data_IF_044430743372
#
_entry.id   IF_044430743372
#
_cell.length_a   1.000
_cell.length_b   1.000
_cell.length_c   1.000
_cell.angle_alpha   90.00
_cell.angle_beta   90.00
_cell.angle_gamma   90.00
#
_symmetry.space_group_name_H-M   'P 1'
#
loop_
_entity.id
_entity.type
_entity.pdbx_description
1 polymer ?
#
# COMPACT_ATOMS: atom_id res chain seq x y z
N UNK A 1 -70.93 -28.06 -23.06
CA UNK A 1 -69.94 -28.80 -22.52
C UNK A 1 -68.30 -28.32 -23.31
N UNK A 2 -67.61 -28.19 -22.05
CA UNK A 2 -66.07 -27.25 -23.01
C UNK A 2 -65.16 -28.40 -22.66
N UNK A 3 -64.69 -28.85 -23.63
CA UNK A 3 -63.42 -29.71 -24.01
C UNK A 3 -61.96 -28.62 -23.76
N UNK A 4 -61.66 -29.18 -22.46
CA UNK A 4 -60.39 -28.26 -21.96
C UNK A 4 -59.31 -29.31 -23.05
N UNK A 5 -59.04 -28.86 -23.96
CA UNK A 5 -57.27 -28.98 -24.43
C UNK A 5 -56.25 -29.40 -23.54
N UNK A 6 -56.20 -30.42 -22.70
CA UNK A 6 -55.07 -30.83 -22.35
C UNK A 6 -53.52 -31.40 -23.19
N UNK A 7 -52.54 -30.25 -22.50
CA UNK A 7 -51.60 -30.29 -23.47
C UNK A 7 -50.60 -31.14 -22.84
N UNK A 8 -50.03 -32.34 -23.45
CA UNK A 8 -49.29 -33.25 -23.04
C UNK A 8 -48.42 -32.89 -22.51
N UNK A 9 -48.13 -32.91 -21.21
CA UNK A 9 -46.67 -32.78 -20.32
C UNK A 9 -45.38 -33.11 -21.08
N UNK A 10 -44.46 -32.98 -21.70
CA UNK A 10 -43.10 -33.76 -22.05
C UNK A 10 -42.38 -33.84 -20.88
N UNK A 11 -42.48 -35.27 -20.44
CA UNK A 11 -41.49 -35.90 -19.21
C UNK A 11 -39.90 -35.28 -19.70
N UNK A 12 -39.48 -35.20 -18.89
CA UNK A 12 -37.72 -34.57 -19.14
C UNK A 12 -36.86 -35.87 -18.65
N UNK A 13 -36.35 -36.19 -19.71
CA UNK A 13 -35.32 -37.62 -19.51
C UNK A 13 -34.22 -37.40 -18.44
N UNK A 14 -33.81 -38.41 -17.98
CA UNK A 14 -32.15 -38.26 -17.35
C UNK A 14 -31.20 -37.84 -18.38
N UNK A 15 -31.54 -38.11 -19.44
CA UNK A 15 -30.31 -38.17 -20.71
C UNK A 15 -29.81 -36.87 -21.24
N UNK A 16 -31.23 -36.29 -21.01
CA UNK A 16 -31.42 -34.89 -21.36
C UNK A 16 -30.58 -33.97 -20.08
N UNK A 17 -30.82 -33.90 -19.14
CA UNK A 17 -30.66 -33.04 -17.89
C UNK A 17 -29.12 -33.80 -17.92
N UNK A 18 -28.64 -35.01 -17.87
CA UNK A 18 -26.99 -35.05 -17.72
C UNK A 18 -26.24 -34.17 -18.96
N UNK A 19 -26.85 -34.02 -20.25
CA UNK A 19 -26.04 -34.17 -21.35
C UNK A 19 -26.39 -32.15 -21.08
N UNK A 20 -27.42 -31.56 -20.58
CA UNK A 20 -27.06 -29.88 -20.66
C UNK A 20 -26.28 -29.70 -18.88
N UNK A 21 -26.21 -30.50 -17.67
CA UNK A 21 -25.04 -30.18 -16.94
C UNK A 21 -23.87 -30.30 -17.56
N UNK A 22 -23.48 -31.29 -18.38
CA UNK A 22 -21.81 -31.67 -18.86
C UNK A 22 -21.53 -30.14 -19.58
N UNK A 23 -22.42 -29.72 -20.54
CA UNK A 23 -22.54 -28.61 -21.85
C UNK A 23 -22.16 -27.53 -20.56
N UNK A 24 -22.95 -27.23 -19.37
CA UNK A 24 -23.18 -26.23 -18.55
C UNK A 24 -21.39 -25.82 -17.92
N UNK A 25 -20.61 -27.61 -17.38
CA UNK A 25 -19.84 -27.44 -16.84
C UNK A 25 -18.61 -27.72 -17.72
N UNK A 26 -18.53 -27.75 -18.77
CA UNK A 26 -17.48 -27.46 -19.75
C UNK A 26 -17.34 -25.95 -20.04
N UNK A 27 -18.57 -25.50 -20.62
CA UNK A 27 -18.34 -24.01 -20.33
C UNK A 27 -17.90 -23.01 -19.22
N UNK A 28 -17.92 -23.75 -18.09
CA UNK A 28 -17.69 -22.80 -16.90
C UNK A 28 -16.32 -23.33 -16.87
N UNK A 29 -15.95 -24.41 -16.91
CA UNK A 29 -14.61 -24.77 -17.10
C UNK A 29 -13.50 -24.15 -17.72
N UNK A 30 -14.43 -23.47 -19.04
CA UNK A 30 -13.21 -22.44 -19.80
C UNK A 30 -13.38 -21.44 -19.23
N UNK A 31 -14.36 -20.50 -18.74
CA UNK A 31 -14.77 -19.25 -18.41
C UNK A 31 -13.85 -18.92 -17.30
N UNK A 32 -13.99 -20.02 -16.43
CA UNK A 32 -13.37 -19.52 -15.13
C UNK A 32 -11.53 -19.32 -15.13
N UNK A 33 -10.85 -19.86 -15.71
CA UNK A 33 -9.09 -19.02 -16.09
C UNK A 33 -9.52 -17.90 -16.17
N UNK A 34 -10.14 -17.62 -17.75
CA UNK A 34 -10.04 -15.93 -18.06
C UNK A 34 -10.66 -15.63 -16.82
N UNK A 35 -12.09 -15.69 -16.60
CA UNK A 35 -12.53 -14.40 -14.93
C UNK A 35 -11.25 -14.25 -14.25
N UNK A 36 -11.08 -14.97 -13.62
CA UNK A 36 -9.59 -14.68 -13.01
C UNK A 36 -8.55 -13.99 -13.29
N UNK A 37 -8.43 -14.04 -14.42
CA UNK A 37 -7.28 -13.10 -15.12
C UNK A 37 -7.53 -11.40 -15.66
N UNK A 38 -8.95 -11.57 -15.90
CA UNK A 38 -9.81 -10.37 -15.94
C UNK A 38 -10.02 -9.57 -14.70
N UNK A 39 -10.14 -10.39 -13.50
CA UNK A 39 -10.26 -9.68 -11.96
C UNK A 39 -8.99 -9.21 -11.33
N UNK A 40 -8.21 -9.38 -12.04
CA UNK A 40 -6.80 -9.83 -11.62
C UNK A 40 -6.38 -8.22 -12.05
N UNK A 41 -6.49 -8.24 -13.11
CA UNK A 41 -6.19 -7.02 -14.24
C UNK A 41 -6.88 -6.06 -13.92
N UNK A 42 -8.25 -5.67 -13.32
CA UNK A 42 -9.27 -4.97 -13.23
C UNK A 42 -8.62 -4.39 -11.66
N UNK A 43 -8.77 -5.67 -10.62
CA UNK A 43 -8.33 -4.91 -9.77
C UNK A 43 -6.51 -3.74 -9.43
N UNK A 44 -6.09 -4.21 -10.45
CA UNK A 44 -4.07 -4.08 -10.56
C UNK A 44 -4.76 -2.39 -11.08
N UNK A 45 -5.38 -2.21 -12.38
CA UNK A 45 -5.97 -1.07 -12.67
C UNK A 45 -6.57 -0.09 -11.75
N UNK A 46 -7.36 -0.91 -10.54
CA UNK A 46 -7.74 0.03 -9.53
C UNK A 46 -6.86 0.58 -8.76
N UNK A 47 -5.74 -0.62 -8.39
CA UNK A 47 -4.65 0.42 -7.89
C UNK A 47 -3.77 1.24 -8.58
N UNK A 48 -3.51 0.91 -9.46
CA UNK A 48 -3.28 2.44 -10.54
C UNK A 48 -3.50 3.42 -10.28
N UNK A 49 -5.24 3.52 -10.19
CA UNK A 49 -5.87 4.50 -10.56
C UNK A 49 -5.74 5.12 -9.16
N UNK A 50 -5.74 4.22 -7.98
CA UNK A 50 -5.69 4.81 -6.02
C UNK A 50 -3.78 5.75 -6.16
N UNK A 51 -3.53 5.01 -6.88
CA UNK A 51 -1.78 5.65 -6.84
C UNK A 51 -2.02 7.17 -7.14
N UNK A 52 -2.43 6.92 -8.11
CA UNK A 52 -2.59 8.33 -9.26
C UNK A 52 -3.43 9.72 -8.40
N UNK A 53 -4.40 8.68 -7.58
CA UNK A 53 -5.43 9.99 -7.01
C UNK A 53 -4.73 10.18 -5.90
N UNK A 54 -4.03 9.57 -5.16
CA UNK A 54 -2.88 9.68 -3.89
C UNK A 54 -1.71 10.72 -4.26
N UNK A 55 -1.07 10.15 -5.34
CA UNK A 55 -0.06 11.40 -5.82
C UNK A 55 -0.46 12.96 -5.72
N UNK A 56 -1.96 12.98 -7.18
CA UNK A 56 -2.61 14.35 -7.41
C UNK A 56 -2.74 14.86 -5.65
N UNK A 57 -3.24 14.04 -4.69
CA UNK A 57 -3.64 14.44 -2.99
C UNK A 57 -1.89 15.24 -2.81
N UNK A 58 -0.44 14.27 -3.03
CA UNK A 58 -0.09 14.78 -2.37
C UNK A 58 0.82 15.95 -3.28
N UNK A 59 0.84 16.16 -4.70
CA UNK A 59 1.05 17.35 -4.85
C UNK A 59 0.40 18.78 -4.78
N UNK A 60 -1.02 18.85 -4.54
CA UNK A 60 -1.79 19.39 -3.72
C UNK A 60 -1.34 19.26 -2.66
N UNK A 61 -0.85 18.64 -1.59
CA UNK A 61 -0.46 19.00 -0.42
C UNK A 61 0.77 20.04 -0.28
N UNK A 62 2.05 19.24 -1.77
CA UNK A 62 3.26 20.32 -1.36
C UNK A 62 3.21 20.97 -2.14
N UNK A 63 2.36 21.71 -2.42
CA UNK A 63 1.51 23.23 -3.57
C UNK A 63 1.46 24.29 -2.12
N UNK A 64 0.80 24.05 -1.26
CA UNK A 64 -0.01 24.04 0.07
C UNK A 64 1.26 24.37 1.15
N UNK A 65 2.13 23.48 1.29
CA UNK A 65 3.10 23.42 2.48
C UNK A 65 4.40 23.75 2.19
N UNK A 66 4.53 23.58 0.83
CA UNK A 66 6.19 23.70 0.17
C UNK A 66 7.26 22.87 0.46
N UNK A 67 6.71 21.26 0.76
CA UNK A 67 7.38 20.50 1.20
C UNK A 67 6.56 19.26 1.20
N UNK A 68 7.09 17.70 0.98
CA UNK A 68 6.38 16.43 1.28
C UNK A 68 5.75 16.52 2.73
N UNK A 69 4.37 15.50 2.58
CA UNK A 69 4.08 15.14 3.73
C UNK A 69 4.64 14.69 4.75
N UNK A 70 5.12 14.45 5.97
CA UNK A 70 5.88 13.67 7.00
C UNK A 70 5.60 12.34 6.60
N UNK A 71 6.14 11.06 7.10
CA UNK A 71 5.63 9.88 6.83
C UNK A 71 4.95 9.46 7.92
N UNK A 72 5.42 10.00 9.36
CA UNK A 72 5.29 10.30 10.35
C UNK A 72 5.67 10.91 11.45
N UNK A 73 5.23 12.03 12.14
CA UNK A 73 5.23 12.63 13.06
C UNK A 73 4.32 12.99 14.72
N UNK A 74 5.50 12.93 15.55
CA UNK A 74 4.52 12.80 16.72
C UNK A 74 4.60 14.11 17.57
N UNK A 75 3.42 14.59 17.74
CA UNK A 75 3.01 15.97 18.49
C UNK A 75 2.72 15.73 19.90
N UNK A 76 3.22 16.41 20.93
CA UNK A 76 2.98 16.21 22.53
C UNK A 76 1.80 17.00 22.84
N UNK A 77 0.54 17.16 22.69
CA UNK A 77 -0.53 17.65 22.78
C UNK A 77 -1.18 17.28 24.23
N UNK A 78 -1.58 18.80 25.19
CA UNK A 78 -1.67 18.59 26.16
C UNK A 78 -1.77 17.36 27.18
N UNK A 79 -0.39 16.42 27.03
CA UNK A 79 0.17 15.54 28.38
C UNK A 79 -0.33 14.08 27.24
N UNK A 80 -0.71 14.00 25.94
CA UNK A 80 -1.11 12.96 25.19
C UNK A 80 0.04 13.28 23.74
N UNK A 81 0.63 12.12 23.81
CA UNK A 81 1.09 11.94 21.93
C UNK A 81 -0.09 11.69 21.13
N UNK A 82 0.17 13.21 20.03
CA UNK A 82 -0.51 12.85 18.90
C UNK A 82 0.04 12.08 18.19
N UNK A 83 -0.13 11.07 17.00
CA UNK A 83 0.83 10.91 15.97
C UNK A 83 -0.17 11.20 15.03
N UNK A 84 0.72 12.00 13.65
CA UNK A 84 -0.06 12.33 12.61
C UNK A 84 1.04 11.45 11.39
N UNK A 85 0.72 10.65 10.59
CA UNK A 85 1.32 9.73 9.81
C UNK A 85 0.46 10.95 8.75
N UNK A 86 1.11 10.37 7.42
CA UNK A 86 0.74 10.94 6.12
C UNK A 86 -0.55 10.46 5.47
N UNK A 87 -1.38 9.32 6.19
CA UNK A 87 -2.34 8.86 5.60
C UNK A 87 -4.06 8.95 6.78
N UNK A 88 -3.25 8.80 8.19
CA UNK A 88 -3.88 9.00 9.58
C UNK A 88 -3.61 9.84 10.54
N UNK A 89 -4.48 10.34 11.35
CA UNK A 89 -4.07 10.85 12.13
C UNK A 89 -4.55 9.93 13.72
N UNK A 90 -3.78 9.56 14.73
CA UNK A 90 -3.79 9.04 15.94
C UNK A 90 -3.67 10.10 17.24
N UNK A 91 -4.98 10.30 18.14
CA UNK A 91 -4.73 11.00 19.34
C UNK A 91 -6.09 10.09 20.92
N UNK A 92 -5.13 9.78 21.71
CA UNK A 92 -5.87 9.04 22.68
C UNK A 92 -6.77 7.85 22.17
N UNK A 93 -6.33 6.97 21.43
CA UNK A 93 -6.53 5.48 20.69
C UNK A 93 -7.86 6.08 19.63
N UNK A 94 -8.35 7.25 19.51
CA UNK A 94 -9.16 7.53 17.95
C UNK A 94 -7.99 7.74 16.83
N UNK A 95 -8.91 7.46 15.21
CA UNK A 95 -8.08 7.29 14.68
C UNK A 95 -8.97 8.18 13.70
N UNK A 96 -8.29 9.57 12.70
CA UNK A 96 -9.12 9.84 11.77
C UNK A 96 -8.44 9.90 10.47
N UNK A 97 -8.47 10.82 9.36
CA UNK A 97 -7.95 10.94 8.29
C UNK A 97 -6.45 11.84 8.72
N UNK A 98 -5.26 11.30 7.95
CA UNK A 98 -4.51 12.19 8.13
C UNK A 98 -4.52 13.35 7.14
N UNK A 99 -3.09 14.22 6.85
CA UNK A 99 -2.79 15.55 6.50
C UNK A 99 -2.57 15.46 5.11
N UNK A 100 -3.07 14.47 4.13
CA UNK A 100 -2.74 13.88 2.64
C UNK A 100 -4.39 13.79 2.28
N UNK A 101 -5.47 13.07 3.32
CA UNK A 101 -6.52 13.39 2.73
C UNK A 101 -7.62 14.44 3.21
N UNK A 102 -7.20 15.91 3.38
CA UNK A 102 -7.98 17.16 3.31
C UNK A 102 -7.94 17.43 2.16
N UNK A 103 -6.66 16.78 0.89
CA UNK A 103 -6.55 17.45 -0.79
C UNK A 103 -7.22 16.41 -1.45
N UNK A 104 -8.15 15.45 -1.49
CA UNK A 104 -9.22 14.66 -1.85
C UNK A 104 -10.59 14.27 -1.20
N UNK A 105 -11.39 14.16 -2.34
CA UNK A 105 -12.92 14.12 -1.97
C UNK A 105 -13.26 12.43 -1.92
N UNK A 106 -12.43 11.77 -1.96
CA UNK A 106 -12.92 10.44 -1.56
C UNK A 106 -11.61 9.65 -0.62
N UNK A 107 -11.64 9.94 0.39
CA UNK A 107 -10.22 9.31 1.24
C UNK A 107 -9.98 7.96 1.66
N UNK A 108 -11.32 7.07 1.59
CA UNK A 108 -11.53 6.20 2.29
C UNK A 108 -11.65 5.17 1.24
N UNK A 109 -12.01 5.26 -0.37
CA UNK A 109 -11.88 4.66 -1.62
C UNK A 109 -10.44 4.15 -1.84
N UNK A 110 -9.97 5.54 -1.74
CA UNK A 110 -8.23 5.04 -2.31
C UNK A 110 -7.27 4.91 -1.25
N UNK A 111 -7.63 4.76 -0.12
CA UNK A 111 -6.85 4.12 0.66
C UNK A 111 -6.59 2.88 1.02
N UNK A 112 -7.35 1.93 -0.11
CA UNK A 112 -6.71 0.31 0.06
C UNK A 112 -6.30 0.04 -1.36
N UNK A 113 -5.23 -0.90 -1.15
CA UNK A 113 -5.05 -1.69 -2.46
C UNK A 113 -6.14 -2.60 -2.48
N UNK A 114 -6.86 -3.07 -4.02
CA UNK A 114 -8.03 -3.69 -4.01
C UNK A 114 -7.19 -5.23 -3.59
N UNK A 115 -6.11 -5.54 -3.84
CA UNK A 115 -5.45 -6.91 -3.84
C UNK A 115 -4.90 -7.43 -2.30
N UNK A 116 -5.08 -6.14 -1.51
CA UNK A 116 -4.38 -6.37 -0.46
C UNK A 116 -5.30 -7.16 0.49
N UNK A 117 -4.83 -8.45 1.11
CA UNK A 117 -5.53 -9.04 1.62
C UNK A 117 -4.77 -8.83 3.00
N UNK A 118 -5.15 -8.51 4.46
CA UNK A 118 -4.55 -8.86 5.73
C UNK A 118 -4.67 -7.69 6.57
N UNK A 119 -3.69 -7.66 7.27
CA UNK A 119 -3.47 -6.17 8.20
C UNK A 119 -2.21 -5.57 8.00
N UNK A 120 -2.64 -3.98 8.70
CA UNK A 120 -1.91 -3.11 9.15
C UNK A 120 -0.47 -3.72 10.24
N UNK A 121 0.51 -3.84 9.95
CA UNK A 121 1.41 -3.71 10.81
C UNK A 121 2.35 -2.79 11.56
N UNK A 122 1.34 -1.43 11.78
CA UNK A 122 1.61 -0.05 11.95
C UNK A 122 0.55 0.02 13.26
N UNK A 123 0.54 -0.47 14.32
CA UNK A 123 -0.48 -0.19 15.54
C UNK A 123 -1.88 -0.63 14.80
N UNK A 124 -2.94 0.66 15.04
CA UNK A 124 -3.94 0.56 15.06
C UNK A 124 -4.44 1.18 13.10
N UNK A 125 -3.53 1.93 12.58
CA UNK A 125 -3.53 2.02 11.21
C UNK A 125 -5.01 1.35 10.84
N UNK A 126 -6.19 1.78 10.20
CA UNK A 126 -7.30 1.05 9.18
C UNK A 126 -6.97 1.22 8.06
N UNK A 127 -5.68 1.91 7.28
CA UNK A 127 -5.52 2.21 6.23
C UNK A 127 -4.50 1.29 5.99
N UNK A 128 -4.89 0.51 5.00
CA UNK A 128 -3.57 -0.68 4.80
C UNK A 128 -3.52 -0.87 2.97
N UNK A 129 -1.95 -1.44 3.19
CA UNK A 129 -1.85 -1.77 1.02
C UNK A 129 -0.87 -0.72 0.70
N UNK A 130 -0.79 0.58 0.83
CA UNK A 130 -0.13 1.63 0.46
C UNK A 130 1.09 1.77 1.27
N UNK A 131 2.25 1.99 0.75
CA UNK A 131 3.20 2.76 1.78
C UNK A 131 3.81 3.89 1.02
N UNK A 132 4.81 4.74 1.79
CA UNK A 132 5.13 6.19 1.20
C UNK A 132 6.57 6.18 1.83
N UNK A 133 7.31 6.72 1.28
CA UNK A 133 8.99 6.72 1.05
C UNK A 133 9.47 7.42 2.19
N UNK A 134 9.99 6.94 3.05
CA UNK A 134 10.32 7.63 4.28
C UNK A 134 11.60 7.73 4.16
N UNK A 135 12.29 7.05 3.88
CA UNK A 135 14.21 7.01 3.73
C UNK A 135 14.47 8.72 2.93
N UNK A 136 13.71 9.02 1.47
CA UNK A 136 14.09 10.12 1.46
C UNK A 136 13.46 11.36 0.91
N UNK A 137 12.25 10.82 1.60
CA UNK A 137 10.97 12.12 1.33
C UNK A 137 10.40 12.55 2.40
N UNK A 138 9.18 11.14 3.34
CA UNK A 138 8.70 11.97 3.95
C UNK A 138 9.23 12.24 5.75
N UNK A 139 10.25 11.21 5.67
CA UNK A 139 11.08 10.75 6.60
C UNK A 139 9.94 10.22 8.02
N UNK A 140 10.44 9.77 9.08
CA UNK A 140 10.44 9.13 10.51
C UNK A 140 10.70 9.79 11.74
N UNK A 141 10.04 10.48 12.11
CA UNK A 141 10.00 11.17 13.36
C UNK A 141 9.88 9.80 14.59
N UNK A 142 11.13 10.48 15.82
CA UNK A 142 11.16 9.49 16.67
C UNK A 142 9.68 9.52 17.89
N UNK A 143 9.39 8.54 18.73
CA UNK A 143 8.40 8.53 19.25
C UNK A 143 8.92 9.76 20.59
N UNK A 144 8.62 10.00 21.04
CA UNK A 144 9.18 11.14 22.62
C UNK A 144 8.54 10.27 23.40
N UNK A 145 9.55 9.82 24.49
CA UNK A 145 10.01 9.56 25.75
C UNK A 145 8.96 10.27 26.79
N UNK A 146 7.94 10.11 27.49
CA UNK A 146 7.28 11.06 28.10
C UNK A 146 7.16 10.42 30.04
N UNK A 147 7.27 11.39 30.56
CA UNK A 147 7.38 11.31 32.04
C UNK A 147 5.88 10.34 32.45
N UNK A 148 5.60 9.92 33.55
CA UNK A 148 3.76 9.53 34.20
C UNK A 148 2.54 11.13 33.78
N UNK A 149 3.40 12.32 33.70
CA UNK A 149 2.93 13.54 33.96
C UNK A 149 2.54 13.62 32.64
N UNK A 150 3.08 13.32 31.48
CA UNK A 150 3.12 13.33 30.16
C UNK A 150 3.78 14.30 29.52
N UNK A 151 4.89 15.19 30.33
CA UNK A 151 5.89 16.16 30.14
C UNK A 151 7.35 15.07 29.12
N UNK A 152 7.58 15.69 27.57
CA UNK A 152 8.31 14.99 27.19
C UNK A 152 10.16 15.19 27.96
N UNK A 153 10.68 14.33 28.10
CA UNK A 153 11.88 14.04 28.87
C UNK A 153 12.99 14.06 27.72
N UNK A 154 12.78 14.20 26.46
CA UNK A 154 14.28 14.00 25.64
C UNK A 154 13.69 15.04 24.34
N UNK A 155 12.45 15.70 24.68
CA UNK A 155 12.23 16.63 23.66
C UNK A 155 12.05 16.49 22.44
N UNK A 156 11.65 17.31 21.67
CA UNK A 156 11.14 17.18 19.80
C UNK A 156 12.27 17.09 18.68
N UNK A 157 13.02 16.57 19.34
CA UNK A 157 14.92 17.06 19.31
C UNK A 157 15.07 16.01 17.31
N UNK A 158 13.69 15.43 17.24
CA UNK A 158 13.62 14.10 15.80
C UNK A 158 12.68 14.42 15.29
N UNK A 159 11.50 15.49 15.52
CA UNK A 159 10.74 15.51 14.47
C UNK A 159 11.29 16.27 13.37
N UNK A 160 10.63 15.38 12.45
CA UNK A 160 11.47 15.59 10.54
C UNK A 160 10.22 15.95 10.14
N UNK A 161 10.29 17.00 9.41
CA UNK A 161 9.33 17.08 7.80
C UNK A 161 9.93 16.50 7.23
N UNK A 162 8.94 16.51 6.13
CA UNK A 162 9.16 15.64 4.60
C UNK A 162 10.05 16.51 3.67
N UNK A 163 10.84 16.53 3.12
CA UNK A 163 11.61 17.26 2.00
C UNK A 163 11.28 18.00 0.86
N UNK A 164 11.49 18.94 0.49
CA UNK A 164 10.87 19.44 -0.42
C UNK A 164 11.45 19.24 -2.05
N UNK A 165 10.31 19.07 -2.91
CA UNK A 165 10.55 18.59 -3.85
C UNK A 165 11.82 18.62 -4.23
N UNK A 166 11.91 19.93 -5.06
CA UNK A 166 13.33 20.36 -4.82
C UNK A 166 14.52 19.90 -4.73
N UNK A 167 15.03 19.35 -3.85
CA UNK A 167 15.33 18.38 -2.95
C UNK A 167 15.99 17.29 -4.00
N UNK A 168 14.98 16.45 -5.03
CA UNK A 168 15.22 15.42 -5.36
C UNK A 168 16.01 15.91 -6.70
N UNK A 169 16.63 14.91 -7.29
CA UNK A 169 17.66 15.09 -8.30
C UNK A 169 16.88 14.48 -9.50
N UNK A 170 16.15 13.19 -9.20
CA UNK A 170 15.77 12.64 -10.17
C UNK A 170 14.42 12.18 -9.58
N UNK A 171 12.90 12.86 -10.31
CA UNK A 171 11.63 12.54 -9.76
C UNK A 171 10.94 12.05 -10.38
N UNK A 172 11.50 11.65 -11.69
CA UNK A 172 10.89 10.33 -12.33
C UNK A 172 11.19 8.95 -12.08
N UNK A 173 12.70 9.24 -11.60
CA UNK A 173 13.06 7.76 -10.76
C UNK A 173 12.65 7.60 -9.34
N UNK A 174 12.26 8.40 -8.55
CA UNK A 174 11.99 8.42 -7.28
C UNK A 174 10.58 7.89 -6.93
N UNK A 175 10.36 6.74 -6.31
CA UNK A 175 9.28 6.06 -5.98
C UNK A 175 8.49 7.42 -4.73
N UNK A 176 7.10 7.54 -4.51
CA UNK A 176 6.57 7.87 -3.85
C UNK A 176 5.44 7.36 -2.99
N UNK A 177 5.03 6.58 -3.53
CA UNK A 177 4.32 5.77 -2.88
C UNK A 177 4.09 4.14 -3.26
N UNK A 178 4.07 3.26 -2.83
CA UNK A 178 3.68 2.03 -3.76
C UNK A 178 2.78 0.86 -2.73
N UNK A 179 2.67 -0.22 -3.19
CA UNK A 179 2.30 -1.60 -2.40
C UNK A 179 2.85 -1.96 -1.61
N UNK A 180 2.26 -1.64 -0.52
CA UNK A 180 3.19 -2.20 1.09
C UNK A 180 3.49 -3.33 1.18
N UNK A 181 4.55 -4.11 1.82
CA UNK A 181 4.67 -5.39 2.22
C UNK A 181 5.50 -5.92 2.83
N UNK A 182 5.01 -6.05 4.30
CA UNK A 182 5.84 -6.89 5.62
C UNK A 182 5.32 -8.02 5.81
N UNK A 183 5.69 -9.03 5.67
CA UNK A 183 5.59 -10.23 6.06
C UNK A 183 4.24 -10.63 5.32
N UNK A 184 3.49 -11.36 5.90
CA UNK A 184 2.29 -11.60 5.00
C UNK A 184 1.22 -9.89 5.35
N UNK A 185 1.47 -9.44 5.70
CA UNK A 185 0.68 -8.06 5.97
C UNK A 185 1.28 -6.30 5.09
N UNK A 186 0.97 -5.15 5.38
CA UNK A 186 1.64 -4.59 5.26
C UNK A 186 2.16 -3.34 6.10
N UNK A 187 2.91 -2.69 5.66
CA UNK A 187 3.30 -1.86 6.08
C UNK A 187 3.54 -0.21 5.42
N UNK A 188 3.13 0.68 6.01
CA UNK A 188 2.96 2.28 5.79
C UNK A 188 4.25 3.12 4.98
N UNK A 189 4.99 2.38 5.87
CA UNK A 189 6.29 3.35 5.20
C UNK A 189 7.42 2.51 4.42
N UNK A 190 7.51 2.99 3.64
CA UNK A 190 8.56 2.75 2.25
C UNK A 190 9.96 2.92 2.52
N UNK A 191 10.88 2.15 2.92
CA UNK A 191 12.04 1.98 3.02
C UNK A 191 12.67 1.63 2.26
N UNK A 192 14.19 2.47 1.60
CA UNK A 192 15.13 2.14 0.73
C UNK A 192 16.03 0.74 1.34
N UNK A 193 16.47 0.25 0.54
CA UNK A 193 17.15 -1.26 0.53
C UNK A 193 18.38 -0.57 1.50
N UNK A 194 19.66 -0.25 1.37
CA UNK A 194 20.53 0.63 2.16
C UNK A 194 19.83 1.25 2.96
N UNK A 195 18.90 2.39 3.20
CA UNK A 195 18.58 3.01 3.86
C UNK A 195 19.18 4.15 4.32
N UNK A 196 20.26 4.33 4.02
CA UNK A 196 21.44 5.55 4.03
C UNK A 196 20.99 6.94 4.35
N UNK A 197 20.00 7.60 4.27
CA UNK A 197 19.15 8.91 4.46
C UNK A 197 19.05 8.37 6.45
N UNK A 198 18.16 7.03 6.41
CA UNK A 198 17.82 7.44 7.51
C UNK A 198 18.78 6.53 8.66
N UNK A 199 19.76 6.15 7.80
CA UNK A 199 20.90 5.28 8.93
C UNK A 199 20.49 3.89 9.92
N UNK A 200 19.38 3.79 9.66
CA UNK A 200 18.46 2.36 10.36
C UNK A 200 18.40 1.59 9.90
N UNK A 201 19.03 0.38 9.81
CA UNK A 201 18.80 -0.68 8.85
C UNK A 201 18.54 -1.79 9.46
N UNK A 202 17.72 -1.39 10.71
CA UNK A 202 16.85 -2.69 11.72
C UNK A 202 15.61 -2.41 10.58
N UNK A 203 14.89 -1.45 10.30
CA UNK A 203 13.71 -1.35 10.09
C UNK A 203 13.94 -1.43 8.44
N UNK A 204 14.47 -1.35 7.75
CA UNK A 204 14.81 -1.89 6.02
C UNK A 204 13.74 -2.98 6.20
N UNK A 205 13.69 -4.14 6.41
CA UNK A 205 13.09 -5.50 5.80
C UNK A 205 11.20 -5.09 6.53
N UNK A 206 11.05 -4.04 7.26
CA UNK A 206 9.93 -3.85 7.28
C UNK A 206 9.21 -2.56 6.09
N UNK A 207 9.98 -1.96 5.26
CA UNK A 207 9.78 -0.99 4.48
C UNK A 207 9.72 -1.95 3.21
N UNK A 208 9.58 -2.79 2.96
CA UNK A 208 9.51 -4.24 1.39
C UNK A 208 8.11 -3.21 0.41
N UNK A 209 7.95 -3.72 -0.44
CA UNK A 209 6.96 -3.67 -1.58
C UNK A 209 6.20 -5.25 -1.75
N UNK A 210 4.88 -4.96 -1.72
CA UNK A 210 4.35 -6.30 -2.14
C UNK A 210 4.13 -6.71 -3.77
N UNK A 211 4.82 -7.83 -4.10
CA UNK A 211 4.50 -8.18 -5.65
C UNK A 211 3.07 -8.95 -5.66
N UNK A 212 2.23 -8.33 -5.33
CA UNK A 212 1.25 -8.82 -5.28
C UNK A 212 -0.08 -9.19 -6.29
N UNK A 213 0.14 -8.13 -6.90
CA UNK A 213 -0.93 -7.85 -7.92
C UNK A 213 -0.60 -8.98 -9.63
N UNK A 214 -1.42 -9.18 -10.33
CA UNK A 214 -1.90 -9.99 -11.54
C UNK A 214 -0.31 -9.93 -11.83
N UNK A 215 0.45 -11.30 -11.91
CA UNK A 215 1.71 -11.28 -12.78
C UNK A 215 2.90 -11.00 -11.96
N UNK A 216 2.50 -11.62 -10.65
CA UNK A 216 3.82 -11.28 -9.44
C UNK A 216 4.25 -9.50 -9.91
N UNK A 217 3.32 -8.30 -9.83
CA UNK A 217 3.94 -7.43 -9.69
C UNK A 217 3.85 -6.54 -8.75
N UNK A 218 4.43 -5.20 -8.70
CA UNK A 218 3.89 -3.78 -7.63
C UNK A 218 3.82 -2.72 -8.07
N UNK A 219 2.68 -2.39 -8.01
CA UNK A 219 2.49 -0.78 -8.99
C UNK A 219 3.31 0.15 -7.64
N UNK A 220 3.34 1.43 -8.44
CA UNK A 220 4.60 2.38 -7.48
C UNK A 220 3.96 4.02 -8.51
N UNK A 221 4.00 4.67 -7.43
CA UNK A 221 3.51 6.13 -8.08
C UNK A 221 5.14 6.99 -7.59
N UNK A 222 5.84 7.83 -8.97
CA UNK A 222 6.87 8.28 -8.81
C UNK A 222 6.75 9.81 -8.32
N UNK A 223 7.65 10.72 -8.60
CA UNK A 223 7.84 12.05 -7.71
C UNK A 223 7.58 13.27 -9.00
N UNK A 224 7.46 12.58 -10.11
CA UNK A 224 6.71 13.22 -11.35
C UNK A 224 5.27 12.78 -11.83
N UNK A 225 4.54 12.33 -10.67
CA UNK A 225 2.88 11.57 -11.14
C UNK A 225 2.87 10.46 -11.69
N UNK A 226 4.21 10.00 -12.64
CA UNK A 226 3.77 8.76 -13.48
C UNK A 226 3.37 7.41 -12.53
N UNK A 227 2.91 6.89 -13.21
CA UNK A 227 2.88 5.16 -12.10
C UNK A 227 3.60 4.17 -12.94
N UNK A 228 4.32 3.33 -11.95
CA UNK A 228 4.93 2.22 -13.07
C UNK A 228 4.62 1.02 -12.70
N UNK A 229 4.90 -0.20 -13.05
CA UNK A 229 4.66 -1.26 -12.66
C UNK A 229 6.38 -1.98 -12.36
N UNK A 230 6.62 -2.86 -11.52
CA UNK A 230 7.90 -3.64 -11.02
C UNK A 230 7.44 -4.98 -11.16
N UNK A 231 8.21 -5.90 -11.87
CA UNK A 231 7.76 -7.20 -11.75
C UNK A 231 8.87 -8.11 -10.85
N UNK A 232 9.99 -7.74 -10.61
CA UNK A 232 11.22 -8.16 -10.40
C UNK A 232 11.33 -8.14 -8.87
N UNK A 233 11.12 -8.30 -7.28
CA UNK A 233 11.54 -7.89 -6.34
C UNK A 233 12.93 -8.16 -6.15
N UNK A 234 13.66 -7.05 -5.73
CA UNK A 234 15.04 -6.82 -5.61
C UNK A 234 15.49 -7.47 -4.10
N UNK A 235 16.32 -7.50 -3.80
CA UNK A 235 16.85 -8.06 -2.56
C UNK A 235 17.87 -6.72 -2.03
N UNK A 236 17.43 -6.84 -0.70
CA UNK A 236 18.74 -5.68 -0.38
C UNK A 236 19.97 -6.19 -0.10
N UNK A 237 21.26 -6.04 -0.14
CA UNK A 237 22.65 -6.67 0.14
C UNK A 237 22.92 -5.97 1.39
N UNK A 238 21.80 -5.28 2.39
CA UNK A 238 22.08 -4.31 4.00
C UNK A 238 21.58 -5.30 4.63
N UNK A 239 20.17 -6.02 4.24
CA UNK A 239 19.38 -6.39 5.23
C UNK A 239 20.43 -8.00 6.00
N UNK A 240 20.52 -7.84 7.63
CA UNK A 240 20.78 -8.50 8.32
C UNK A 240 20.22 -10.23 7.84
N UNK A 241 20.87 -11.23 7.67
CA UNK A 241 20.45 -12.39 8.05
C UNK A 241 19.58 -12.89 8.64
N UNK A 242 19.41 -12.45 9.77
CA UNK A 242 18.25 -12.77 10.70
C UNK A 242 17.12 -12.16 10.45
N UNK A 243 17.10 -11.19 9.32
CA UNK A 243 16.18 -10.06 8.92
C UNK A 243 15.60 -10.93 7.59
N UNK A 244 16.74 -11.45 6.55
CA UNK A 244 15.98 -11.91 5.14
C UNK A 244 14.94 -12.33 5.50
N UNK A 245 14.55 -13.24 6.07
CA UNK A 245 13.75 -14.31 6.51
C UNK A 245 12.16 -13.45 6.61
N UNK A 246 12.03 -12.15 6.92
CA UNK A 246 11.11 -11.60 6.84
C UNK A 246 10.80 -11.03 5.59
N UNK A 247 11.64 -11.28 4.45
CA UNK A 247 11.12 -10.66 3.41
C UNK A 247 11.14 -11.37 1.94
N UNK A 248 12.39 -12.50 2.67
CA UNK A 248 12.44 -13.49 1.66
C UNK A 248 11.47 -15.05 2.02
N UNK A 249 11.20 -15.16 3.49
CA UNK A 249 10.29 -16.09 3.16
C UNK A 249 8.67 -15.55 2.94
N UNK A 250 8.58 -14.73 2.43
CA UNK A 250 7.71 -13.85 2.25
C UNK A 250 7.28 -13.71 0.52
N UNK A 251 7.63 -14.57 -0.42
CA UNK A 251 8.01 -14.27 -1.82
C UNK A 251 7.56 -13.35 -2.75
N UNK A 252 6.22 -12.58 -2.17
CA UNK A 252 5.67 -11.30 -3.00
C UNK A 252 6.41 -10.49 -2.50
N UNK A 253 7.57 -10.08 -1.36
CA UNK A 253 7.79 -9.00 -0.60
C UNK A 253 9.21 -8.57 -1.51
N UNK A 254 9.50 -7.65 -1.70
CA UNK A 254 10.81 -7.29 -2.56
C UNK A 254 11.28 -5.55 -2.21
N UNK A 255 12.11 -5.57 -2.94
CA UNK A 255 12.26 -4.03 -2.91
C UNK A 255 12.34 -3.90 -4.37
N UNK A 256 12.31 -2.42 -4.90
CA UNK A 256 12.32 -1.64 -6.38
C UNK A 256 13.60 -1.86 -7.44
N UNK A 257 14.84 -2.06 -6.30
CA UNK A 257 16.05 -1.69 -6.65
C UNK A 257 16.72 -2.48 -5.50
N UNK A 258 18.13 -2.75 -5.77
CA UNK A 258 18.82 -3.71 -4.81
C UNK A 258 20.04 -2.60 -4.32
N UNK A 259 19.44 -1.06 -4.47
CA UNK A 259 20.44 0.12 -4.20
C UNK A 259 19.09 1.26 -3.91
N UNK A 260 19.40 2.02 -3.78
CA UNK A 260 18.80 3.07 -2.75
C UNK A 260 18.20 4.15 -4.20
N UNK A 261 18.82 3.88 -5.42
CA UNK A 261 18.14 4.53 -6.70
C UNK A 261 17.08 4.55 -7.29
N UNK A 262 15.91 4.12 -7.00
CA UNK A 262 14.66 3.98 -6.86
C UNK A 262 13.71 4.62 -5.96
N UNK A 263 14.43 4.94 -5.10
CA UNK A 263 13.86 5.94 -3.87
C UNK A 263 14.59 7.26 -3.64
N UNK A 264 15.26 7.89 -4.46
CA UNK A 264 15.44 9.03 -4.12
C UNK A 264 17.35 9.27 -4.02
N UNK A 265 17.99 8.24 -3.19
CA UNK A 265 19.14 7.67 -3.28
C UNK A 265 20.12 7.91 -3.99
N UNK A 266 21.71 8.34 -4.00
CA UNK A 266 23.03 7.69 -5.21
C UNK A 266 23.22 6.49 -4.79
#
# INVERSE_FOLDING_TARGET
MTHGNAHPRRAFTIVELLVVVTVIAILIAVLLPGLRSASGIARSTACTSNLRQISIACEAYVSSNGAMPAAVLYVLDTGVVRTIAWDFEQRAGAVTPGPLWDYTDTPLAVQQCPDFEGASTFGADPYTGYNYNTSYLGHEGTYPTVDPSGNALDGWRTARMGVPPTAIRDPAGTAVFGDGGWRGGANKFMRAPMNRAEGDLGLVAAGTQAFRHWGGCTCCAHLDGHISTYADPQSSPSIPPTMATWVMGFPDNGFLSSNDAAYGGD
#
